data_IF_077016083441
#
_entry.id   IF_077016083441
#
_cell.length_a   1.000
_cell.length_b   1.000
_cell.length_c   1.000
_cell.angle_alpha   90.00
_cell.angle_beta   90.00
_cell.angle_gamma   90.00
#
_symmetry.space_group_name_H-M   'P 1'
#
loop_
_entity.id
_entity.type
_entity.pdbx_description
1 polymer ?
#
# COMPACT_ATOMS: atom_id res chain seq x y z
N UNK A 1 3.44 -12.39 -8.80
CA UNK A 1 2.49 -12.21 -9.14
C UNK A 1 2.57 -12.12 -11.01
N UNK A 2 1.18 -11.69 -11.63
CA UNK A 2 1.21 -11.90 -12.92
C UNK A 2 -0.10 -10.76 -13.21
N UNK A 3 0.67 -10.40 -14.40
CA UNK A 3 -0.54 -9.14 -14.64
C UNK A 3 -0.89 -9.32 -16.59
N UNK A 4 -2.09 -8.55 -16.88
CA UNK A 4 -2.44 -8.89 -18.39
C UNK A 4 -1.38 -7.76 -19.14
N UNK A 5 -0.76 -8.27 -19.89
CA UNK A 5 0.05 -6.84 -21.16
C UNK A 5 -0.91 -5.99 -21.14
N UNK A 6 -2.34 -5.94 -21.39
CA UNK A 6 -3.03 -4.80 -22.01
C UNK A 6 -3.19 -3.48 -20.85
N UNK A 7 -2.50 -3.63 -19.94
CA UNK A 7 -1.90 -2.38 -19.07
C UNK A 7 -1.05 -2.17 -19.15
N UNK A 8 -0.02 -0.58 -19.25
CA UNK A 8 1.08 -0.77 -19.10
C UNK A 8 1.70 -1.34 -17.99
N UNK A 9 3.29 -1.32 -17.48
CA UNK A 9 3.39 -1.97 -16.92
C UNK A 9 4.02 -1.35 -15.72
N UNK A 10 4.69 0.01 -15.99
CA UNK A 10 4.82 1.14 -15.24
C UNK A 10 3.11 1.55 -14.29
N UNK A 11 1.95 1.78 -14.84
CA UNK A 11 1.08 1.79 -14.39
C UNK A 11 0.59 1.27 -13.48
N UNK A 12 0.71 -0.47 -13.65
CA UNK A 12 -0.49 -1.24 -13.25
C UNK A 12 0.82 -1.90 -12.31
N UNK A 13 2.42 -1.63 -11.85
CA UNK A 13 2.67 -1.71 -11.06
C UNK A 13 2.98 -1.12 -10.08
N UNK A 14 2.58 0.19 -9.88
CA UNK A 14 2.60 1.30 -9.02
C UNK A 14 2.10 0.98 -8.28
N UNK A 15 0.81 0.98 -7.73
CA UNK A 15 -0.23 0.24 -6.57
C UNK A 15 0.73 -0.56 -5.57
N UNK A 16 1.64 -1.58 -6.60
CA UNK A 16 2.12 -2.98 -5.74
C UNK A 16 2.88 -2.25 -5.19
N UNK A 17 3.98 -1.54 -5.35
CA UNK A 17 5.11 -0.67 -5.09
C UNK A 17 4.85 0.33 -4.11
N UNK A 18 3.47 1.03 -4.14
CA UNK A 18 2.98 1.95 -3.05
C UNK A 18 2.89 0.97 -1.49
N UNK A 19 2.17 0.22 -1.72
CA UNK A 19 2.26 -0.93 -0.52
C UNK A 19 2.81 -1.65 -0.43
N UNK A 20 3.89 -2.24 -1.00
CA UNK A 20 5.16 -2.67 -1.06
C UNK A 20 6.07 -2.20 0.22
N UNK A 21 6.35 -0.95 -0.43
CA UNK A 21 7.02 0.20 0.48
C UNK A 21 6.33 0.52 2.03
N UNK A 22 4.83 0.51 1.78
CA UNK A 22 4.18 1.07 3.41
C UNK A 22 3.76 -0.46 3.89
N UNK A 23 4.49 -1.49 3.98
CA UNK A 23 4.09 -3.08 4.63
C UNK A 23 5.41 -3.14 4.74
N UNK A 24 6.54 -2.98 4.47
CA UNK A 24 7.78 -3.29 3.92
C UNK A 24 7.97 -5.18 3.23
N UNK A 25 7.22 -5.19 2.51
CA UNK A 25 6.90 -6.31 1.74
C UNK A 25 7.73 -6.31 0.04
N UNK A 26 7.76 -7.26 -0.28
CA UNK A 26 8.05 -7.62 -1.79
C UNK A 26 7.39 -8.03 -2.84
N UNK A 27 6.83 -7.04 -3.21
CA UNK A 27 5.96 -7.90 -4.75
C UNK A 27 6.82 -8.74 -6.28
N UNK A 28 6.78 -9.81 -5.76
CA UNK A 28 7.72 -10.83 -7.12
C UNK A 28 6.96 -11.08 -8.12
N UNK A 29 7.24 -10.39 -9.28
CA UNK A 29 6.59 -10.43 -10.88
C UNK A 29 7.39 -11.67 -11.45
N UNK A 30 6.71 -12.39 -11.90
CA UNK A 30 7.65 -13.94 -12.68
C UNK A 30 8.15 -13.61 -13.99
N UNK A 31 8.07 -12.33 -14.40
CA UNK A 31 8.15 -11.60 -15.96
C UNK A 31 9.54 -11.13 -16.00
N UNK A 32 10.30 -11.51 -14.86
CA UNK A 32 11.56 -10.19 -14.58
C UNK A 32 12.95 -10.86 -14.32
N UNK A 33 12.88 -12.47 -14.63
CA UNK A 33 14.41 -12.23 -15.38
C UNK A 33 14.23 -13.82 -16.70
N UNK A 34 15.47 -13.95 -17.19
CA UNK A 34 15.60 -14.75 -18.37
C UNK A 34 16.49 -15.52 -17.32
N UNK A 35 15.84 -17.09 -17.34
CA UNK A 35 16.73 -17.61 -16.86
C UNK A 35 17.11 -19.42 -17.39
N UNK A 36 18.16 -19.76 -17.84
CA UNK A 36 18.07 -20.77 -18.23
C UNK A 36 17.49 -22.50 -17.71
N UNK A 37 16.44 -22.06 -16.85
CA UNK A 37 15.46 -22.85 -15.76
C UNK A 37 14.47 -22.97 -16.92
N UNK A 38 14.05 -24.28 -16.69
CA UNK A 38 12.12 -24.19 -17.46
C UNK A 38 11.43 -23.07 -16.62
N UNK A 39 10.56 -22.41 -17.28
CA UNK A 39 10.19 -21.27 -16.84
C UNK A 39 8.73 -21.71 -15.97
N UNK A 40 8.35 -23.47 -15.97
CA UNK A 40 7.71 -23.48 -15.14
C UNK A 40 8.34 -23.75 -13.66
N UNK A 41 9.51 -24.84 -13.60
CA UNK A 41 9.79 -24.81 -12.38
C UNK A 41 10.42 -23.38 -11.51
N UNK A 42 10.56 -22.78 -12.15
CA UNK A 42 11.19 -20.86 -11.69
C UNK A 42 9.93 -20.25 -10.99
N UNK A 43 8.26 -20.50 -12.03
CA UNK A 43 7.20 -20.13 -11.45
C UNK A 43 6.89 -20.59 -10.17
N UNK A 44 7.11 -22.13 -10.57
CA UNK A 44 6.71 -23.03 -9.27
C UNK A 44 7.39 -22.39 -8.08
N UNK A 45 9.10 -22.39 -7.95
CA UNK A 45 10.00 -21.32 -7.02
C UNK A 45 9.20 -20.53 -6.50
N UNK A 46 8.60 -19.03 -7.71
CA UNK A 46 8.08 -18.02 -7.15
C UNK A 46 7.10 -18.31 -6.18
N UNK A 47 6.28 -19.27 -6.50
CA UNK A 47 4.54 -19.21 -5.68
C UNK A 47 4.98 -20.21 -4.73
N UNK A 48 5.85 -21.39 -4.41
CA UNK A 48 6.58 -22.14 -3.19
C UNK A 48 7.14 -20.94 -2.23
N UNK A 49 7.91 -20.16 -2.36
CA UNK A 49 8.43 -19.06 -1.55
C UNK A 49 7.96 -17.78 -1.80
N UNK A 50 6.47 -17.76 -1.70
CA UNK A 50 5.56 -16.41 -1.25
C UNK A 50 4.35 -16.63 -0.55
N UNK A 51 4.57 -15.74 0.31
CA UNK A 51 3.64 -16.21 1.56
C UNK A 51 1.90 -16.02 0.87
N UNK A 52 1.76 -16.20 -0.51
CA UNK A 52 0.18 -15.59 -1.39
C UNK A 52 0.59 -14.93 -2.77
N UNK A 53 0.10 -15.66 -3.78
CA UNK A 53 -0.38 -15.13 -4.77
C UNK A 53 -1.23 -14.06 -5.52
N UNK A 54 -1.06 -13.13 -5.98
CA UNK A 54 -2.35 -12.70 -7.04
C UNK A 54 -1.93 -12.43 -8.61
N UNK A 55 -2.86 -12.96 -9.15
CA UNK A 55 -2.83 -13.46 -10.39
C UNK A 55 -4.08 -12.74 -11.12
N UNK A 56 -4.04 -11.88 -11.60
CA UNK A 56 -4.68 -10.69 -12.15
C UNK A 56 -5.47 -11.40 -13.70
N UNK A 57 -6.64 -11.62 -13.59
CA UNK A 57 -7.39 -12.58 -14.10
C UNK A 57 -8.18 -11.79 -15.11
N UNK A 58 -7.92 -10.81 -15.42
CA UNK A 58 -8.47 -9.79 -16.37
C UNK A 58 -8.16 -9.61 -18.26
N UNK A 59 -9.24 -10.34 -18.75
CA UNK A 59 -8.78 -11.12 -20.21
C UNK A 59 -8.35 -12.19 -20.63
N UNK A 60 -8.45 -13.09 -19.61
CA UNK A 60 -7.90 -14.52 -19.64
C UNK A 60 -6.32 -15.00 -19.64
N UNK A 61 -5.65 -13.69 -19.76
CA UNK A 61 -3.87 -14.35 -20.09
C UNK A 61 -4.16 -15.92 -20.04
N UNK A 62 -3.67 -16.56 -20.81
CA UNK A 62 -3.40 -17.59 -20.64
C UNK A 62 -2.33 -18.47 -19.74
N UNK A 63 -1.43 -17.69 -19.73
CA UNK A 63 0.04 -17.72 -18.35
C UNK A 63 -0.54 -17.42 -17.10
N UNK A 64 -1.43 -16.11 -16.99
CA UNK A 64 -1.48 -15.80 -16.06
C UNK A 64 -2.79 -17.15 -15.18
N UNK A 65 -3.45 -17.43 -16.13
CA UNK A 65 -4.42 -18.51 -15.82
C UNK A 65 -3.52 -19.55 -15.06
N UNK A 66 -2.77 -20.50 -16.11
CA UNK A 66 -1.74 -21.42 -16.18
C UNK A 66 -1.01 -21.17 -14.68
N UNK A 67 -0.56 -20.19 -14.10
CA UNK A 67 0.11 -19.88 -12.81
C UNK A 67 -0.76 -20.25 -11.74
N UNK A 68 -2.01 -19.27 -12.16
CA UNK A 68 -3.33 -19.96 -10.76
C UNK A 68 -3.68 -21.11 -10.94
N UNK A 69 -3.50 -21.59 -11.66
CA UNK A 69 -4.00 -23.16 -12.11
C UNK A 69 -2.54 -23.99 -11.20
N UNK A 70 -1.46 -23.56 -11.39
CA UNK A 70 -0.30 -24.17 -10.70
C UNK A 70 -0.52 -23.78 -8.90
N UNK A 71 -0.94 -22.92 -9.24
CA UNK A 71 -0.48 -22.23 -7.24
C UNK A 71 -1.91 -23.15 -6.66
N UNK A 72 -3.16 -22.69 -7.45
CA UNK A 72 -4.07 -24.10 -6.91
C UNK A 72 -4.05 -25.53 -6.72
N UNK A 73 -3.50 -25.89 -7.63
CA UNK A 73 -2.75 -27.07 -7.77
C UNK A 73 -1.84 -27.81 -6.50
N UNK A 74 -0.55 -26.64 -6.10
CA UNK A 74 0.41 -26.32 -4.88
C UNK A 74 -0.38 -26.65 -3.75
N UNK A 75 -1.84 -26.09 -3.42
CA UNK A 75 -2.48 -25.89 -2.46
C UNK A 75 -1.61 -24.72 -1.87
N UNK A 76 -1.48 -23.74 -2.48
CA UNK A 76 -0.90 -21.94 -2.23
C UNK A 76 -2.15 -21.28 -1.80
N UNK A 77 -1.95 -20.32 -0.85
CA UNK A 77 -3.12 -19.18 -0.69
C UNK A 77 -2.87 -18.03 -2.47
N UNK A 78 -3.97 -18.25 -2.89
CA UNK A 78 -4.15 -17.54 -3.87
C UNK A 78 -5.37 -16.65 -3.94
N UNK A 79 -4.82 -15.24 -4.49
CA UNK A 79 -5.94 -13.83 -4.62
C UNK A 79 -6.02 -14.32 -6.23
N UNK A 80 -7.48 -13.63 -6.63
CA UNK A 80 -7.76 -13.32 -8.10
C UNK A 80 -7.88 -11.67 -8.09
N UNK A 81 -7.20 -10.98 -8.87
CA UNK A 81 -7.61 -9.49 -9.51
C UNK A 81 -8.34 -9.58 -10.71
N UNK A 82 -9.44 -8.54 -11.07
CA UNK A 82 -10.02 -8.71 -11.96
C UNK A 82 -10.79 -7.60 -12.51
N UNK A 83 -10.59 -6.95 -13.52
CA UNK A 83 -11.56 -5.52 -13.87
C UNK A 83 -12.51 -5.66 -15.32
N UNK A 84 -13.82 -5.52 -14.55
CA UNK A 84 -15.16 -5.73 -15.65
C UNK A 84 -14.87 -5.01 -16.72
N UNK A 85 -14.41 -3.64 -16.18
CA UNK A 85 -14.90 -2.56 -16.97
C UNK A 85 -13.45 -2.67 -17.90
N UNK A 86 -12.53 -3.48 -18.16
CA UNK A 86 -11.57 -4.05 -18.97
C UNK A 86 -11.83 -4.69 -20.77
N UNK A 87 -13.22 -4.65 -20.32
CA UNK A 87 -14.29 -5.87 -21.47
C UNK A 87 -14.52 -7.02 -21.45
N UNK A 88 -13.55 -7.87 -20.62
CA UNK A 88 -13.66 -9.25 -20.14
C UNK A 88 -15.13 -9.68 -19.99
N UNK A 89 -15.47 -10.75 -20.73
CA UNK A 89 -16.47 -12.12 -20.05
C UNK A 89 -15.44 -12.46 -18.58
N UNK A 90 -16.64 -12.01 -17.69
CA UNK A 90 -16.73 -12.31 -16.21
C UNK A 90 -16.11 -14.03 -16.07
N UNK A 91 -15.39 -14.18 -14.75
CA UNK A 91 -15.09 -15.78 -14.39
C UNK A 91 -15.87 -16.32 -14.54
N UNK A 92 -15.65 -17.44 -14.74
CA UNK A 92 -16.26 -19.31 -14.52
C UNK A 92 -16.79 -19.13 -13.10
N UNK A 93 -17.71 -19.11 -12.97
CA UNK A 93 -18.91 -19.51 -11.32
C UNK A 93 -17.60 -20.61 -10.66
N UNK A 94 -16.87 -21.28 -11.19
CA UNK A 94 -16.01 -21.70 -10.01
C UNK A 94 -14.63 -21.05 -9.34
N UNK A 95 -13.98 -19.57 -10.54
CA UNK A 95 -13.36 -18.50 -9.71
C UNK A 95 -14.25 -17.57 -8.52
N UNK A 96 -15.35 -17.88 -9.30
CA UNK A 96 -16.00 -16.62 -8.04
C UNK A 96 -16.36 -16.89 -6.23
N UNK A 97 -16.09 -18.11 -5.93
CA UNK A 97 -16.21 -18.19 -4.97
C UNK A 97 -15.06 -18.42 -4.09
N UNK A 98 -13.94 -17.75 -4.42
CA UNK A 98 -12.64 -17.35 -4.18
C UNK A 98 -12.00 -16.07 -3.92
N UNK A 99 -11.41 -15.55 -2.98
CA UNK A 99 -10.74 -14.46 -2.49
C UNK A 99 -10.39 -13.39 -3.82
N UNK A 100 -11.97 -13.23 -4.40
CA UNK A 100 -11.94 -12.24 -5.55
C UNK A 100 -11.73 -10.31 -5.72
N UNK A 101 -10.24 -9.90 -5.76
CA UNK A 101 -10.03 -8.06 -6.03
C UNK A 101 -11.17 -8.12 -7.26
N UNK A 102 -12.43 -7.41 -7.25
CA UNK A 102 -12.63 -6.68 -8.19
C UNK A 102 -11.60 -5.44 -8.57
N UNK A 103 -11.71 -4.75 -9.41
CA UNK A 103 -11.43 -2.88 -8.84
C UNK A 103 -11.46 -2.17 -10.36
N UNK A 104 -11.51 -1.35 -10.76
CA UNK A 104 -12.51 -0.47 -11.83
C UNK A 104 -11.18 0.54 -12.05
N UNK A 105 -10.33 0.82 -11.15
CA UNK A 105 -9.37 1.44 -11.14
C UNK A 105 -8.08 1.37 -10.28
N UNK A 106 -6.47 1.91 -11.11
CA UNK A 106 -5.75 1.62 -10.08
C UNK A 106 -5.19 1.68 -8.87
N UNK A 107 -6.16 3.09 -8.53
CA UNK A 107 -6.56 3.50 -6.75
C UNK A 107 -7.25 2.73 -6.15
N UNK A 108 -8.38 2.26 -6.86
CA UNK A 108 -9.40 1.17 -6.09
C UNK A 108 -8.06 0.02 -6.25
N UNK A 109 -7.53 -0.68 -6.96
CA UNK A 109 -6.54 -1.96 -6.95
C UNK A 109 -5.72 -1.61 -5.67
N UNK A 110 -4.99 -0.30 -5.64
CA UNK A 110 -4.35 -0.26 -4.03
C UNK A 110 -4.79 -0.20 -3.30
N UNK A 111 -6.23 0.43 -2.58
CA UNK A 111 -6.54 -0.06 -1.50
C UNK A 111 -7.01 -1.31 -1.31
N UNK A 112 -7.69 -2.03 -2.38
CA UNK A 112 -7.93 -3.50 -2.44
C UNK A 112 -6.58 -4.50 -1.97
N UNK A 113 -5.60 -3.70 -2.51
CA UNK A 113 -3.92 -4.94 -2.22
C UNK A 113 -3.59 -4.20 -0.69
N UNK A 114 -3.91 -3.03 -0.47
CA UNK A 114 -3.84 -2.92 1.24
C UNK A 114 -4.83 -3.60 2.03
N UNK A 115 -5.65 -4.22 1.92
CA UNK A 115 -6.35 -4.93 2.84
C UNK A 115 -6.20 -6.24 2.75
N UNK A 116 -5.70 -7.13 1.62
CA UNK A 116 -4.82 -7.93 1.57
C UNK A 116 -3.43 -8.24 1.96
N UNK A 117 -2.76 -7.22 2.31
CA UNK A 117 -1.38 -7.05 2.92
C UNK A 117 -1.84 -7.43 4.59
N UNK A 118 -2.78 -6.38 4.44
CA UNK A 118 -2.62 -5.70 6.11
C UNK A 118 -3.24 -7.26 6.75
N UNK A 119 -4.15 -7.92 5.92
CA UNK A 119 -4.25 -9.10 6.81
C UNK A 119 -3.21 -10.74 7.44
N UNK A 120 -2.28 -10.13 6.18
CA UNK A 120 -1.29 -11.22 6.02
C UNK A 120 0.06 -10.78 7.20
N UNK A 121 0.26 -9.42 6.92
CA UNK A 121 1.23 -8.81 7.52
C UNK A 121 0.68 -7.25 8.27
N UNK A 122 0.20 -8.36 9.36
CA UNK A 122 -0.55 -6.71 9.96
C UNK A 122 0.64 -5.54 10.65
N UNK A 123 0.65 -4.41 10.07
CA UNK A 123 2.03 -3.15 10.13
C UNK A 123 2.11 -3.30 11.93
N UNK A 124 3.07 -3.63 12.84
CA UNK A 124 2.90 -3.69 13.81
C UNK A 124 2.73 -2.35 14.38
N UNK A 125 1.67 -1.98 15.25
CA UNK A 125 1.53 -0.52 16.30
C UNK A 125 2.49 -0.02 16.31
N UNK A 126 3.79 -0.51 16.55
CA UNK A 126 5.28 0.43 17.39
C UNK A 126 5.66 0.84 15.80
N UNK A 127 5.33 0.73 14.58
CA UNK A 127 5.58 1.18 13.87
C UNK A 127 4.90 2.76 13.44
N UNK A 128 3.55 2.53 13.52
CA UNK A 128 2.65 3.62 13.46
C UNK A 128 3.09 4.68 14.64
N UNK A 129 3.24 4.31 15.83
CA UNK A 129 3.48 4.79 16.65
C UNK A 129 4.53 5.53 16.55
N UNK A 130 6.11 5.14 16.02
CA UNK A 130 7.14 5.75 15.68
C UNK A 130 7.32 6.91 14.94
N UNK A 131 6.49 6.73 13.77
CA UNK A 131 6.28 7.49 12.71
C UNK A 131 5.80 8.43 13.50
N UNK A 132 4.55 8.30 14.23
CA UNK A 132 3.80 9.84 14.70
C UNK A 132 4.65 10.00 15.89
N UNK A 133 5.63 9.87 16.72
CA UNK A 133 6.62 9.97 17.34
C UNK A 133 7.98 10.78 16.77
N UNK A 134 8.25 10.43 15.38
CA UNK A 134 9.03 11.23 14.64
C UNK A 134 8.68 12.31 13.99
N UNK A 135 7.50 12.18 13.36
CA UNK A 135 6.39 13.53 13.74
C UNK A 135 6.75 14.69 14.15
N UNK A 136 6.11 14.11 15.82
CA UNK A 136 6.49 14.66 17.15
C UNK A 136 8.18 15.61 17.12
N UNK A 137 8.54 15.20 17.19
CA UNK A 137 10.18 15.45 17.32
C UNK A 137 10.51 16.41 16.14
N UNK A 138 10.35 16.23 14.95
CA UNK A 138 10.18 17.05 13.94
C UNK A 138 9.58 18.42 14.13
N UNK A 139 8.40 18.56 14.55
CA UNK A 139 7.28 19.45 14.78
C UNK A 139 8.21 20.29 16.57
N UNK A 140 8.97 19.71 17.25
CA UNK A 140 9.52 20.00 18.50
C UNK A 140 10.94 21.00 17.54
N UNK A 141 11.59 20.31 16.59
CA UNK A 141 13.03 21.13 16.19
C UNK A 141 12.20 21.68 15.23
N UNK A 142 11.41 22.37 14.55
CA UNK A 142 11.08 23.01 14.15
C UNK A 142 10.34 24.50 14.57
N UNK A 143 9.73 24.16 15.48
CA UNK A 143 8.93 24.91 16.95
C UNK A 143 9.97 25.98 17.69
N UNK A 144 10.02 27.42 17.41
CA UNK A 144 10.97 28.32 17.90
C UNK A 144 9.55 28.78 19.88
N UNK A 145 11.08 29.09 20.41
CA UNK A 145 9.92 29.91 21.69
C UNK A 145 9.05 30.31 21.16
N UNK A 146 9.85 31.56 20.28
CA UNK A 146 10.02 33.20 20.04
C UNK A 146 9.12 33.25 18.43
N UNK A 147 9.48 32.29 17.73
CA UNK A 147 8.68 32.35 16.35
C UNK A 147 7.38 30.99 16.38
N UNK A 148 6.84 31.49 16.32
CA UNK A 148 5.45 30.08 16.35
C UNK A 148 5.20 29.73 15.46
N UNK A 149 4.52 28.46 14.84
CA UNK A 149 4.27 27.97 13.81
C UNK A 149 2.88 27.76 13.39
N UNK A 150 2.40 27.78 12.58
CA UNK A 150 0.64 27.41 12.11
C UNK A 150 0.71 26.36 11.63
N UNK A 151 -0.72 25.66 12.10
CA UNK A 151 -0.58 24.16 11.66
C UNK A 151 -0.68 24.19 9.70
N UNK A 152 -0.84 24.83 9.36
CA UNK A 152 -0.75 25.06 7.95
C UNK A 152 1.16 25.21 7.53
N UNK A 153 1.48 25.59 7.74
CA UNK A 153 3.35 25.83 8.16
C UNK A 153 4.15 24.10 8.16
N UNK A 154 3.79 24.11 9.77
CA UNK A 154 3.83 22.34 9.80
C UNK A 154 3.59 21.20 9.17
N UNK A 155 1.93 21.33 8.61
CA UNK A 155 1.76 20.65 7.26
C UNK A 155 2.58 20.30 6.18
N UNK A 156 2.85 21.68 5.73
CA UNK A 156 4.13 21.86 4.42
C UNK A 156 5.17 21.52 5.18
N UNK A 157 5.54 22.12 6.12
CA UNK A 157 7.25 21.46 6.55
C UNK A 157 7.62 20.30 6.47
N UNK A 158 6.50 19.36 7.01
CA UNK A 158 6.38 17.64 6.86
C UNK A 158 5.78 17.21 6.03
N UNK A 159 5.26 18.17 4.87
CA UNK A 159 5.10 17.24 3.55
C UNK A 159 3.49 16.45 3.74
N UNK A 160 2.23 16.61 5.35
CA UNK A 160 1.40 15.77 5.59
C UNK A 160 0.10 17.03 5.25
N UNK A 161 -0.91 16.13 5.01
CA UNK A 161 -2.31 16.94 5.26
C UNK A 161 -2.50 17.56 6.58
N UNK A 162 -3.50 18.58 5.92
CA UNK A 162 -3.57 19.37 7.78
C UNK A 162 -4.31 18.82 8.92
N UNK A 163 -5.25 17.91 8.42
CA UNK A 163 -6.02 16.99 9.56
C UNK A 163 -5.07 16.23 9.68
N UNK A 164 -3.67 15.47 9.29
CA UNK A 164 -2.66 14.38 10.01
C UNK A 164 -2.09 15.49 10.87
N UNK A 165 -1.50 16.90 10.31
CA UNK A 165 -0.95 17.80 11.35
C UNK A 165 -1.45 17.90 12.53
N UNK A 166 -3.00 18.39 12.58
CA UNK A 166 -3.80 18.45 13.82
C UNK A 166 -3.86 17.27 14.38
N UNK A 167 -3.29 16.61 14.35
CA UNK A 167 -3.65 14.93 15.40
C UNK A 167 -2.68 14.83 15.85
N UNK A 168 -1.04 15.06 15.02
CA UNK A 168 -0.07 15.18 15.61
C UNK A 168 0.42 15.99 16.63
N UNK A 169 0.02 17.13 16.61
CA UNK A 169 0.02 18.56 16.98
C UNK A 169 -0.97 18.55 18.30
N UNK A 170 -2.33 18.36 18.30
CA UNK A 170 -3.21 18.56 19.61
C UNK A 170 -2.61 17.60 20.93
N UNK A 171 -2.11 16.61 21.05
CA UNK A 171 -1.69 16.07 22.34
C UNK A 171 -0.20 16.35 22.95
N UNK A 172 0.67 17.23 21.78
CA UNK A 172 1.21 17.95 22.47
C UNK A 172 1.37 19.10 23.39
N UNK A 173 -0.16 19.62 22.52
CA UNK A 173 -0.24 21.02 23.66
C UNK A 173 -0.52 20.93 25.09
N UNK A 174 -0.10 21.81 25.66
CA UNK A 174 0.14 21.95 27.07
C UNK A 174 1.28 20.95 27.72
N UNK A 175 1.64 20.22 26.94
CA UNK A 175 3.33 19.58 27.26
C UNK A 175 4.37 20.08 27.08
N UNK A 176 4.50 19.80 25.48
CA UNK A 176 5.98 20.25 24.84
C UNK A 176 5.37 21.55 23.52
N UNK A 177 4.34 21.95 23.47
CA UNK A 177 3.78 23.22 23.13
C UNK A 177 3.01 23.95 23.75
N UNK A 178 2.97 24.92 23.38
CA UNK A 178 2.07 26.08 24.01
C UNK A 178 1.13 26.81 22.54
N UNK A 179 -0.10 26.58 22.66
CA UNK A 179 -0.73 27.13 21.66
C UNK A 179 -1.35 28.91 21.82
N UNK A 180 -1.06 29.69 21.49
CA UNK A 180 -1.92 31.18 21.24
C UNK A 180 -2.73 31.28 20.49
N UNK A 181 -3.75 31.72 20.59
CA UNK A 181 -5.22 32.07 19.51
C UNK A 181 -6.35 30.87 19.63
N UNK A 182 -7.61 31.74 19.05
CA UNK A 182 -8.40 31.17 19.45
C UNK A 182 -9.03 30.02 18.18
N UNK A 183 -9.07 30.45 17.31
CA UNK A 183 -9.52 29.89 16.07
C UNK A 183 -8.59 29.62 14.62
N UNK A 184 -8.84 30.31 13.94
CA UNK A 184 -7.84 30.61 12.30
C UNK A 184 -6.54 31.28 12.48
N UNK A 185 -5.83 31.51 13.20
CA UNK A 185 -4.69 32.13 13.30
C UNK A 185 -3.80 31.78 14.68
N UNK A 186 -4.10 29.91 15.02
CA UNK A 186 -3.43 30.00 16.05
C UNK A 186 -2.43 29.77 16.15
N UNK A 187 -1.31 29.94 16.68
CA UNK A 187 -0.11 29.30 16.45
C UNK A 187 0.95 28.44 17.42
N UNK A 188 1.78 27.94 17.26
CA UNK A 188 2.27 26.74 18.63
C UNK A 188 3.97 27.38 18.49
N UNK A 189 3.79 27.48 19.76
CA UNK A 189 5.10 27.83 20.11
C UNK A 189 5.77 26.64 21.39
N UNK A 190 7.21 26.51 20.99
CA UNK A 190 8.00 25.87 21.80
C UNK A 190 7.38 26.04 23.61
N UNK A 191 7.14 25.30 24.31
CA UNK A 191 7.21 25.51 25.70
C UNK A 191 8.41 25.82 26.32
N UNK A 192 8.76 26.76 27.07
CA UNK A 192 10.01 26.57 27.90
C UNK A 192 10.10 25.93 28.93
#
# INVERSE_FOLDING_TARGET
>A
MAYPYAFPAADYRKPYAEVGKAFGVRFIYADEEITDLNVLDKIKGYILGSAFGIYDITNWNANVTLELGLALGLNQKAYTAFNPSAGASDAPADLRGRDRLQYSSMSELGEKLERIVATHFPVPRSAVENEIDTLRRDIVSLAHPTDGLRISDIAKALGISIDLAKLVVRPMVGVQLRADGQTRGTRYYLKP
#
